data_IF_499359659763
#
_entry.id   IF_499359659763
#
_cell.length_a   1.000
_cell.length_b   1.000
_cell.length_c   1.000
_cell.angle_alpha   90.00
_cell.angle_beta   90.00
_cell.angle_gamma   90.00
#
_symmetry.space_group_name_H-M   'P 1'
#
loop_
_entity.id
_entity.type
_entity.pdbx_description
1 polymer ?
#
# COMPACT_ATOMS: atom_id res chain seq x y z
N UNK A 1 13.83 2.53 -3.47
CA UNK A 1 13.15 3.46 -3.81
C UNK A 1 12.25 4.20 -3.39
N UNK A 2 11.59 3.38 -2.69
CA UNK A 2 10.77 4.09 -1.23
C UNK A 2 11.24 5.28 -0.04
N UNK A 3 12.61 4.99 0.14
CA UNK A 3 13.74 5.82 0.69
C UNK A 3 13.91 7.20 0.13
N UNK A 4 13.59 6.98 -1.08
CA UNK A 4 14.08 8.10 -1.79
C UNK A 4 13.09 9.46 -1.74
N UNK A 5 11.92 8.78 -1.71
CA UNK A 5 10.97 9.59 -1.58
C UNK A 5 11.07 10.88 -0.51
N UNK A 6 11.06 10.18 0.87
CA UNK A 6 11.47 10.55 2.27
C UNK A 6 12.49 11.26 2.42
N UNK A 7 13.83 11.25 1.08
CA UNK A 7 15.09 11.78 1.79
C UNK A 7 15.26 12.99 2.26
N UNK A 8 14.32 14.32 1.75
CA UNK A 8 14.04 15.69 1.92
C UNK A 8 13.21 15.53 3.03
N UNK A 9 12.99 15.00 3.39
CA UNK A 9 12.60 15.47 5.01
C UNK A 9 13.78 15.01 5.97
N UNK A 10 13.55 16.12 6.70
CA UNK A 10 14.49 16.57 7.69
C UNK A 10 13.94 16.47 9.30
N UNK A 11 12.90 17.12 9.26
CA UNK A 11 12.11 16.98 10.38
C UNK A 11 10.57 16.71 10.51
N UNK A 12 10.20 15.55 10.47
CA UNK A 12 10.36 14.49 10.92
C UNK A 12 11.64 13.74 10.24
N UNK A 13 12.93 12.95 10.13
CA UNK A 13 13.19 12.33 9.57
C UNK A 13 12.86 10.82 9.41
N UNK A 14 12.22 10.17 8.03
CA UNK A 14 11.83 8.88 8.07
C UNK A 14 12.79 8.25 7.14
N UNK A 15 12.98 6.54 7.82
CA UNK A 15 13.71 5.71 7.21
C UNK A 15 12.83 4.30 6.89
N UNK A 16 12.41 3.80 5.59
CA UNK A 16 11.72 3.02 5.60
C UNK A 16 12.79 1.62 5.60
N UNK A 17 12.85 1.08 6.31
CA UNK A 17 13.65 -0.85 6.57
C UNK A 17 13.12 -1.75 6.59
N UNK A 18 13.25 -2.88 5.12
CA UNK A 18 12.76 -4.05 5.55
C UNK A 18 13.28 -5.08 6.62
N UNK A 19 12.13 -5.17 7.23
CA UNK A 19 12.65 -5.98 8.65
C UNK A 19 12.27 -7.75 8.22
N UNK A 20 11.04 -8.01 7.42
CA UNK A 20 11.21 -9.08 6.76
C UNK A 20 10.40 -9.16 5.22
N UNK A 21 10.57 -10.34 4.28
CA UNK A 21 10.06 -10.56 3.14
C UNK A 21 9.64 -11.87 3.25
N UNK A 22 7.93 -12.01 2.85
CA UNK A 22 7.52 -12.90 2.86
C UNK A 22 7.21 -13.18 1.54
N UNK A 23 7.19 -14.12 0.65
CA UNK A 23 6.13 -14.82 -0.47
C UNK A 23 5.07 -15.97 0.27
N UNK A 24 3.32 -15.18 -0.70
CA UNK A 24 2.29 -15.48 -0.27
C UNK A 24 2.16 -17.23 -0.43
N UNK A 25 3.42 -18.03 -0.91
CA UNK A 25 3.86 -19.28 -1.42
C UNK A 25 4.28 -20.01 -0.03
N UNK A 26 4.32 -19.12 0.93
CA UNK A 26 5.68 -19.99 2.11
C UNK A 26 4.29 -20.27 3.59
N UNK A 27 3.81 -20.82 3.85
CA UNK A 27 2.79 -21.72 4.06
C UNK A 27 1.80 -21.22 4.62
N UNK A 28 0.76 -20.56 3.63
CA UNK A 28 -0.31 -19.70 4.17
C UNK A 28 -1.86 -20.35 3.33
N UNK A 29 -2.25 -21.29 4.31
CA UNK A 29 -3.48 -22.11 3.56
C UNK A 29 -4.34 -21.53 3.45
N UNK A 30 -4.48 -19.41 3.88
CA UNK A 30 -5.72 -18.92 3.55
C UNK A 30 -5.03 -17.35 2.67
N UNK A 31 -5.94 -17.16 1.82
CA UNK A 31 -5.51 -16.10 1.08
C UNK A 31 -5.57 -15.27 2.01
N UNK A 32 -4.69 -14.35 2.12
CA UNK A 32 -4.35 -12.27 2.73
C UNK A 32 -5.61 -11.74 2.10
N UNK A 33 -5.65 -11.62 0.93
CA UNK A 33 -6.60 -10.98 -0.10
C UNK A 33 -7.69 -11.53 -0.59
N UNK A 34 -8.73 -10.50 -0.23
CA UNK A 34 -9.60 -10.58 -1.16
C UNK A 34 -9.72 -10.27 -2.69
N UNK A 35 -10.10 -11.04 -3.18
CA UNK A 35 -10.41 -11.49 -4.92
C UNK A 35 -11.98 -10.52 -5.37
N UNK A 36 -11.78 -9.87 -5.93
CA UNK A 36 -12.73 -9.80 -6.78
C UNK A 36 -13.62 -10.92 -7.55
N UNK A 37 -14.36 -10.76 -8.33
CA UNK A 37 -15.18 -11.86 -9.16
C UNK A 37 -14.42 -12.14 -10.16
N UNK A 38 -13.50 -11.72 -11.28
CA UNK A 38 -12.43 -12.10 -12.40
C UNK A 38 -11.47 -12.35 -11.60
N UNK A 39 -11.07 -13.04 -10.02
CA UNK A 39 -9.96 -13.73 -9.65
C UNK A 39 -8.85 -12.92 -10.19
N UNK A 40 -8.58 -12.32 -11.04
CA UNK A 40 -7.27 -11.63 -11.61
C UNK A 40 -7.49 -10.05 -10.78
N UNK A 41 -8.16 -9.70 -10.06
CA UNK A 41 -8.60 -8.23 -9.59
C UNK A 41 -9.02 -8.72 -7.81
N UNK A 42 -7.74 -7.75 -7.47
CA UNK A 42 -8.01 -7.73 -6.26
C UNK A 42 -8.71 -6.52 -5.59
N UNK A 43 -9.59 -6.59 -4.51
CA UNK A 43 -10.79 -5.79 -4.12
C UNK A 43 -9.85 -5.35 -2.95
N UNK A 44 -9.08 -4.26 -2.94
CA UNK A 44 -8.33 -3.30 -2.07
C UNK A 44 -9.44 -3.17 -0.48
N UNK A 45 -10.58 -2.35 -0.82
CA UNK A 45 -11.15 -1.83 0.16
C UNK A 45 -11.68 -3.24 1.05
N UNK A 46 -12.34 -4.34 0.50
CA UNK A 46 -12.50 -5.77 1.60
C UNK A 46 -10.60 -6.11 1.95
N UNK A 47 -9.73 -5.97 1.46
CA UNK A 47 -8.77 -6.47 1.29
C UNK A 47 -8.09 -6.17 2.72
N UNK A 48 -7.90 -4.96 3.16
CA UNK A 48 -7.60 -4.01 3.72
C UNK A 48 -8.00 -4.62 5.60
N UNK A 49 -9.17 -4.98 5.71
CA UNK A 49 -9.69 -5.89 6.80
C UNK A 49 -9.49 -7.10 6.99
N UNK A 50 -9.68 -7.62 5.95
CA UNK A 50 -9.09 -9.23 5.70
C UNK A 50 -7.34 -9.46 6.22
N UNK A 51 -6.35 -8.16 5.38
CA UNK A 51 -4.67 -8.43 5.78
C UNK A 51 -4.58 -8.19 7.40
N UNK A 52 -5.11 -7.99 8.76
CA UNK A 52 -5.67 -7.97 9.73
C UNK A 52 -5.92 -8.70 10.38
N UNK A 53 -6.87 -9.54 9.97
CA UNK A 53 -7.52 -10.87 10.20
C UNK A 53 -6.22 -11.84 10.20
N UNK A 54 -5.53 -11.81 8.80
CA UNK A 54 -4.51 -12.59 8.15
C UNK A 54 -3.47 -12.67 9.08
N UNK A 55 -3.04 -11.66 9.34
CA UNK A 55 -1.60 -11.60 10.11
C UNK A 55 -1.72 -11.40 11.96
N UNK A 56 -2.95 -11.31 12.46
CA UNK A 56 -3.03 -11.14 13.50
C UNK A 56 -2.58 -12.53 14.58
N UNK A 57 -2.38 -13.66 13.89
CA UNK A 57 -2.38 -15.27 14.64
C UNK A 57 -0.89 -15.40 13.80
N UNK A 58 -0.47 -14.43 13.07
CA UNK A 58 1.11 -15.13 12.80
C UNK A 58 2.22 -14.16 13.33
N UNK A 59 3.17 -14.29 14.53
CA UNK A 59 4.07 -14.02 15.05
C UNK A 59 5.35 -13.64 13.57
N UNK A 60 5.48 -13.65 12.68
CA UNK A 60 6.37 -13.17 11.76
C UNK A 60 5.68 -11.64 11.97
N UNK A 61 5.02 -11.23 11.71
CA UNK A 61 4.30 -10.16 11.24
C UNK A 61 3.90 -8.94 12.85
N UNK A 62 4.30 -9.48 13.70
CA UNK A 62 4.71 -8.83 15.28
C UNK A 62 5.64 -8.08 15.22
N UNK A 63 6.93 -8.22 14.62
CA UNK A 63 7.89 -6.98 14.86
C UNK A 63 8.02 -5.56 13.32
N UNK A 64 7.04 -5.97 12.61
CA UNK A 64 6.39 -5.14 11.94
C UNK A 64 5.53 -3.80 12.09
N UNK A 65 6.23 -2.61 11.83
CA UNK A 65 5.66 -1.47 12.39
C UNK A 65 4.54 -1.24 10.97
N UNK A 66 4.76 -1.98 9.78
CA UNK A 66 4.49 -1.42 8.65
C UNK A 66 4.23 -2.73 7.65
N UNK A 67 3.48 -3.25 6.99
CA UNK A 67 3.06 -4.13 6.01
C UNK A 67 2.48 -3.89 4.44
N UNK A 68 3.81 -3.95 3.68
CA UNK A 68 3.33 -3.98 2.61
C UNK A 68 2.87 -5.35 1.67
N UNK A 69 2.27 -4.89 0.60
CA UNK A 69 1.47 -6.30 -0.12
C UNK A 69 1.70 -6.02 -1.38
N UNK A 70 2.51 -6.37 -2.16
CA UNK A 70 2.87 -6.22 -3.40
C UNK A 70 2.03 -7.22 -4.19
N UNK A 71 1.10 -6.73 -4.84
CA UNK A 71 -0.22 -7.78 -5.41
C UNK A 71 0.41 -8.04 -7.66
N UNK A 72 0.96 -9.11 -7.76
CA UNK A 72 0.71 -9.28 -9.42
C UNK A 72 -0.42 -9.02 -9.92
N UNK A 73 -1.72 -9.00 -9.57
CA UNK A 73 -2.75 -8.23 -9.92
C UNK A 73 -3.31 -7.02 -9.39
N UNK A 74 -4.11 -6.77 -11.05
CA UNK A 74 -5.00 -5.28 -10.60
C UNK A 74 -5.59 -5.16 -9.45
N UNK A 75 -5.47 -3.80 -8.61
CA UNK A 75 -5.81 -3.78 -7.71
C UNK A 75 -7.27 -2.74 -8.00
N UNK A 76 -8.43 -2.47 -7.20
CA UNK A 76 -9.14 -1.77 -7.39
C UNK A 76 -9.71 -1.65 -6.13
N UNK A 77 -10.08 -0.63 -6.08
CA UNK A 77 -11.13 0.37 -4.91
C UNK A 77 -12.42 0.45 -5.46
N UNK A 78 -13.50 0.20 -4.10
CA UNK A 78 -14.97 0.23 -4.69
C UNK A 78 -15.08 1.73 -4.03
N UNK A 79 -16.02 2.50 -4.27
CA UNK A 79 -16.41 4.06 -3.40
C UNK A 79 -18.19 3.02 -3.07
N UNK A 80 -18.65 4.38 -2.17
CA UNK A 80 -19.83 4.40 -1.59
C UNK A 80 -20.62 4.18 -2.83
N UNK A 81 -20.93 4.11 -4.34
CA UNK A 81 -22.13 3.15 -5.10
C UNK A 81 -21.63 2.21 -5.75
N UNK A 82 -20.73 1.85 -5.05
CA UNK A 82 -20.26 0.19 -5.92
C UNK A 82 -19.64 0.44 -6.42
N UNK A 83 -18.81 1.74 -7.24
CA UNK A 83 -18.54 1.53 -8.55
C UNK A 83 -16.57 1.32 -8.35
N UNK A 84 -16.12 0.39 -9.53
CA UNK A 84 -14.93 -0.28 -9.29
C UNK A 84 -14.21 0.66 -10.13
N UNK A 85 -13.25 1.39 -8.94
CA UNK A 85 -12.00 2.17 -9.58
C UNK A 85 -10.36 1.64 -9.41
N UNK A 86 -10.14 1.59 -10.77
CA UNK A 86 -8.34 0.60 -10.75
C UNK A 86 -7.50 2.03 -10.58
N UNK A 87 -7.85 3.14 -10.80
CA UNK A 87 -7.04 4.35 -10.69
C UNK A 87 -5.71 4.62 -9.58
N UNK A 88 -6.38 4.52 -8.08
CA UNK A 88 -5.70 4.06 -6.88
C UNK A 88 -4.81 2.49 -7.28
N UNK A 89 -3.73 2.99 -7.66
CA UNK A 89 -2.89 1.67 -7.78
C UNK A 89 -1.98 1.16 -6.80
N UNK A 90 -2.79 1.31 -5.41
CA UNK A 90 -2.89 0.77 -3.99
C UNK A 90 -3.72 1.64 -3.19
N UNK A 91 -3.70 1.31 -1.89
CA UNK A 91 -4.69 1.58 -1.14
C UNK A 91 -3.90 1.39 0.58
N UNK A 92 -4.46 2.59 1.39
CA UNK A 92 -3.85 2.13 2.74
C UNK A 92 -4.74 3.21 3.65
N UNK A 93 -5.02 2.96 4.74
CA UNK A 93 -5.91 3.98 5.83
C UNK A 93 -4.65 5.16 5.91
N UNK A 94 -5.27 6.46 5.83
CA UNK A 94 -4.30 7.36 6.40
C UNK A 94 -4.34 7.70 8.03
N UNK A 95 -3.25 7.85 8.40
CA UNK A 95 -2.44 7.98 9.52
C UNK A 95 -2.94 6.66 10.73
N UNK A 96 -2.49 5.62 9.77
CA UNK A 96 -2.86 4.21 9.95
C UNK A 96 -1.97 3.91 10.86
N UNK A 97 -0.43 4.16 10.50
CA UNK A 97 1.01 3.78 10.83
C UNK A 97 1.15 3.08 12.27
N UNK A 98 0.11 4.05 13.44
CA UNK A 98 0.51 3.04 14.71
C UNK A 98 -0.82 2.61 15.25
N UNK A 99 -1.46 2.10 14.39
CA UNK A 99 -2.70 0.89 14.51
C UNK A 99 -2.44 -0.24 13.86
N UNK A 100 -2.31 -0.90 15.09
CA UNK A 100 -1.98 -2.38 14.32
C UNK A 100 -3.14 -3.14 13.40
N UNK A 101 -4.42 -2.82 13.41
CA UNK A 101 -5.67 -2.96 12.71
C UNK A 101 -5.13 -2.23 11.01
N UNK A 102 -4.69 -1.21 11.11
CA UNK A 102 -4.05 0.04 10.21
C UNK A 102 -3.28 -0.01 9.22
N UNK A 103 -1.85 -0.78 9.94
CA UNK A 103 -0.81 -0.95 9.35
C UNK A 103 -0.62 -1.08 7.83
N UNK A 104 -1.19 -1.33 7.10
CA UNK A 104 -1.80 -2.35 5.57
C UNK A 104 -1.54 -1.01 4.58
N UNK A 105 -0.48 -1.51 3.55
CA UNK A 105 -0.21 -1.09 2.37
C UNK A 105 -0.52 -1.86 1.40
N UNK A 106 -1.79 -1.83 0.62
CA UNK A 106 -1.70 -2.56 -0.52
C UNK A 106 -1.23 -1.71 -1.94
N UNK A 107 -0.42 -2.34 -3.12
CA UNK A 107 0.30 -1.82 -4.07
C UNK A 107 0.03 -2.86 -5.22
N UNK A 108 -0.71 -2.65 -6.52
CA UNK A 108 -0.68 -3.00 -7.78
C UNK A 108 0.44 -3.10 -8.02
N UNK A 109 1.19 -4.20 -8.52
CA UNK A 109 2.32 -4.37 -8.84
C UNK A 109 1.58 -5.39 -10.17
N UNK A 110 2.05 -5.26 -11.26
CA UNK A 110 1.40 -5.71 -12.72
C UNK A 110 2.74 -5.78 -13.27
N UNK A 111 3.97 -5.32 -13.54
CA UNK A 111 5.24 -5.70 -13.64
C UNK A 111 5.61 -4.63 -14.81
N UNK A 112 4.32 -3.54 -14.90
CA UNK A 112 4.52 -2.22 -15.41
C UNK A 112 5.15 -0.98 -15.31
N UNK A 113 6.29 -0.94 -15.64
CA UNK A 113 7.19 0.25 -15.71
C UNK A 113 7.30 1.04 -14.63
N UNK A 114 7.82 -0.11 -13.56
CA UNK A 114 8.54 0.13 -11.78
C UNK A 114 7.36 0.97 -11.39
N UNK A 115 6.22 1.09 -11.72
CA UNK A 115 5.04 1.89 -10.85
C UNK A 115 4.92 1.76 -9.70
N UNK A 116 5.27 0.57 -9.28
CA UNK A 116 4.74 -0.36 -8.05
C UNK A 116 5.44 0.60 -6.63
N UNK A 117 6.47 0.79 -7.39
CA UNK A 117 7.48 1.75 -6.34
C UNK A 117 7.05 3.34 -5.56
N UNK A 118 7.43 3.82 -6.54
CA UNK A 118 6.18 5.00 -6.19
C UNK A 118 5.00 5.00 -5.85
N UNK A 119 3.94 4.17 -5.95
CA UNK A 119 3.08 4.08 -4.63
C UNK A 119 2.88 3.56 -3.97
N UNK A 120 3.88 2.91 -4.02
CA UNK A 120 4.14 2.09 -2.06
C UNK A 120 4.52 3.63 -1.65
N UNK A 121 5.63 4.59 -2.00
CA UNK A 121 5.63 5.65 -1.42
C UNK A 121 4.86 6.17 -0.89
N UNK A 122 3.92 6.57 -2.23
CA UNK A 122 3.26 7.37 -1.71
C UNK A 122 1.83 7.34 -0.68
N UNK A 123 1.68 5.51 -0.47
CA UNK A 123 0.43 5.06 0.23
C UNK A 123 1.16 5.35 1.65
N UNK A 124 2.52 4.73 1.65
CA UNK A 124 3.54 5.11 2.97
C UNK A 124 2.91 6.38 3.43
N UNK A 125 3.24 7.73 3.08
CA UNK A 125 2.59 8.68 3.30
C UNK A 125 1.41 8.93 3.54
N UNK A 126 0.47 8.60 2.58
CA UNK A 126 -1.12 8.62 3.61
C UNK A 126 -0.58 7.51 4.18
N UNK A 127 -0.21 6.75 5.18
CA UNK A 127 -0.17 5.88 6.15
C UNK A 127 0.25 6.76 7.58
N UNK A 128 1.13 7.43 6.81
CA UNK A 128 1.97 8.62 7.96
C UNK A 128 0.80 9.63 8.59
N UNK A 129 0.00 9.92 7.42
CA UNK A 129 -1.02 11.33 8.02
C UNK A 129 -1.03 12.40 7.11
N UNK A 130 -0.35 11.85 5.77
CA UNK A 130 -0.30 13.05 4.64
C UNK A 130 -2.13 12.48 3.86
N UNK A 131 -2.88 14.28 3.85
CA UNK A 131 -3.84 13.68 3.04
C UNK A 131 -4.12 13.55 1.69
N UNK A 132 -5.17 12.50 1.53
CA UNK A 132 -5.27 12.18 -0.05
C UNK A 132 -5.43 14.11 -1.23
N UNK A 133 -5.72 14.72 -0.63
CA UNK A 133 -5.67 15.88 -0.98
C UNK A 133 -4.66 16.75 -1.59
N UNK A 134 -3.37 16.60 -0.68
CA UNK A 134 -1.93 17.14 -0.91
C UNK A 134 -1.38 16.76 -2.63
N UNK A 135 -1.95 15.58 -3.21
CA UNK A 135 -1.64 14.86 -4.02
C UNK A 135 -2.73 14.14 -5.37
N UNK A 136 -3.59 15.24 -5.79
CA UNK A 136 -5.25 14.42 -6.23
C UNK A 136 -4.45 14.15 -7.59
N UNK A 137 -3.27 14.33 -8.56
CA UNK A 137 -2.28 14.05 -9.56
C UNK A 137 -2.16 12.40 -9.46
N UNK A 138 -1.45 11.93 -7.92
CA UNK A 138 -0.65 11.00 -7.76
C UNK A 138 -0.87 9.44 -8.76
N UNK A 139 -2.19 9.49 -8.29
CA UNK A 139 -2.72 8.06 -9.40
C UNK A 139 -2.92 8.47 -10.36
N UNK A 140 -2.06 9.54 -11.38
CA UNK A 140 -2.07 9.60 -12.58
C UNK A 140 -0.65 9.51 -13.24
N UNK A 141 -0.13 9.44 -12.46
CA UNK A 141 1.44 9.29 -12.47
C UNK A 141 1.99 7.92 -12.52
N UNK A 142 1.90 7.51 -14.12
CA UNK A 142 1.97 6.31 -14.78
C UNK A 142 4.02 6.12 -15.22
N UNK A 143 4.38 5.68 -13.35
CA UNK A 143 5.87 4.97 -13.72
C UNK A 143 6.59 6.31 -14.02
N UNK A 144 6.23 7.43 -14.49
CA UNK A 144 6.82 7.98 -15.33
C UNK A 144 7.19 9.71 -14.66
N UNK A 145 8.33 9.89 -14.14
CA UNK A 145 8.57 11.33 -13.86
C UNK A 145 8.45 12.17 -12.30
N UNK A 146 9.12 11.92 -11.32
CA UNK A 146 9.03 13.02 -10.11
C UNK A 146 8.59 12.07 -8.59
N UNK A 147 9.72 11.93 -7.93
CA UNK A 147 8.89 11.40 -6.75
C UNK A 147 8.18 12.17 -6.11
N UNK A 148 6.83 11.95 -5.74
CA UNK A 148 6.10 12.90 -4.51
C UNK A 148 7.16 13.81 -3.12
N UNK A 149 7.33 14.66 -3.40
CA UNK A 149 7.76 15.77 -2.30
C UNK A 149 7.32 16.01 -1.35
N UNK A 150 6.85 15.45 0.30
CA UNK A 150 6.28 15.35 0.78
C UNK A 150 5.93 16.93 1.61
N UNK A 151 7.05 17.55 1.41
CA UNK A 151 6.99 19.24 2.35
C UNK A 151 6.43 20.02 1.30
N UNK A 152 5.99 19.52 -0.10
CA UNK A 152 4.77 20.60 -0.05
C UNK A 152 3.28 20.52 0.37
N UNK A 153 3.62 19.50 1.56
CA UNK A 153 2.32 19.58 2.86
C UNK A 153 3.17 19.19 3.98
#
# INVERSE_FOLDING_TARGET
AINLHFRKMQNPRIKFEVVMFHSQYIPFTKPALILGDSKYEVDATSSLGSLYNFTRTKIQFEPSDIVFVFSGRKVYTVDINGHRSYNPQGLTWEGGICNATKKFIIVSDIGKHFSALPNAGFQLSRLLGAPSACTPNFGKLEGNFMPFVLTDC
#
